data_IF_449331722596
#
_entry.id   IF_449331722596
#
_cell.length_a   1.000
_cell.length_b   1.000
_cell.length_c   1.000
_cell.angle_alpha   90.00
_cell.angle_beta   90.00
_cell.angle_gamma   90.00
#
_symmetry.space_group_name_H-M   'P 1'
#
loop_
_entity.id
_entity.type
_entity.pdbx_description
1 polymer ?
#
# COMPACT_ATOMS: atom_id res chain seq x y z
N UNK A 1 34.10 -20.13 17.96
CA UNK A 1 32.35 -20.53 18.23
C UNK A 1 31.47 -20.63 16.70
N UNK A 2 31.25 -21.93 16.78
CA UNK A 2 29.90 -22.03 15.72
C UNK A 2 28.84 -21.70 16.12
N UNK A 3 27.84 -20.73 14.90
CA UNK A 3 26.73 -20.28 14.76
C UNK A 3 25.61 -21.52 14.62
N UNK A 4 24.58 -21.62 15.37
CA UNK A 4 23.50 -22.31 14.46
C UNK A 4 22.87 -21.43 13.21
N UNK A 5 22.25 -22.43 11.91
CA UNK A 5 21.58 -21.63 11.14
C UNK A 5 21.48 -22.74 9.71
N UNK A 6 21.05 -22.06 8.77
CA UNK A 6 21.46 -22.99 7.49
C UNK A 6 22.80 -22.44 6.52
N UNK A 7 23.31 -22.83 6.34
CA UNK A 7 24.64 -22.56 5.34
C UNK A 7 24.80 -23.12 3.84
N UNK A 8 25.48 -22.27 2.85
CA UNK A 8 25.61 -23.15 1.65
C UNK A 8 26.60 -23.63 1.63
N UNK A 9 26.62 -24.99 0.91
CA UNK A 9 27.64 -25.94 1.62
C UNK A 9 28.11 -26.25 -0.30
N UNK A 10 28.89 -25.82 -1.26
CA UNK A 10 29.36 -26.02 -2.69
C UNK A 10 28.97 -27.61 -2.71
N UNK A 11 28.90 -28.52 -3.84
CA UNK A 11 29.34 -29.51 -3.99
C UNK A 11 30.62 -29.49 -3.98
N UNK A 12 31.57 -31.00 -3.63
CA UNK A 12 32.63 -31.11 -3.43
C UNK A 12 33.60 -30.33 -2.52
N UNK A 13 32.91 -29.66 -1.52
CA UNK A 13 33.53 -29.37 -0.70
C UNK A 13 34.11 -30.17 0.74
N UNK A 14 35.36 -29.73 0.88
CA UNK A 14 35.95 -30.79 2.02
C UNK A 14 35.18 -30.91 3.25
N UNK A 15 35.92 -31.17 4.41
CA UNK A 15 35.49 -31.64 5.79
C UNK A 15 36.35 -30.12 6.45
N UNK A 16 37.48 -29.55 5.88
CA UNK A 16 37.89 -28.26 5.93
C UNK A 16 37.54 -27.47 5.64
N UNK A 17 36.53 -27.36 4.11
CA UNK A 17 36.07 -26.33 3.72
C UNK A 17 34.50 -25.69 4.33
N UNK A 18 34.00 -27.06 4.68
CA UNK A 18 32.67 -26.87 5.24
C UNK A 18 32.70 -26.40 7.01
N UNK A 19 34.46 -27.21 7.76
CA UNK A 19 34.32 -25.81 9.19
C UNK A 19 34.68 -24.66 8.86
N UNK A 20 35.39 -24.35 7.65
CA UNK A 20 35.88 -23.08 7.18
C UNK A 20 33.92 -22.10 7.59
N UNK A 21 33.32 -22.38 6.49
CA UNK A 21 32.23 -22.27 5.86
C UNK A 21 31.79 -21.65 7.30
N UNK A 22 31.32 -22.77 8.41
CA UNK A 22 30.99 -22.73 9.59
C UNK A 22 31.38 -21.78 10.30
N UNK A 23 32.53 -22.14 10.46
CA UNK A 23 33.21 -21.04 11.50
C UNK A 23 33.11 -19.44 11.16
N UNK A 24 32.76 -19.28 9.72
CA UNK A 24 32.32 -17.74 8.78
C UNK A 24 31.69 -17.59 10.05
N UNK A 25 30.57 -17.77 10.29
CA UNK A 25 28.92 -17.44 10.15
C UNK A 25 28.56 -16.68 9.46
N UNK A 26 28.65 -17.10 8.03
CA UNK A 26 28.22 -17.03 6.64
C UNK A 26 26.84 -17.53 6.39
N UNK A 27 25.72 -17.09 7.34
CA UNK A 27 24.61 -17.83 6.97
C UNK A 27 23.76 -17.55 5.75
N UNK A 28 22.92 -18.45 5.18
CA UNK A 28 21.44 -18.52 4.11
C UNK A 28 20.93 -17.12 4.69
N UNK A 29 20.99 -16.05 4.11
CA UNK A 29 19.65 -14.95 4.27
C UNK A 29 19.03 -15.06 3.30
N UNK A 30 17.77 -15.50 4.18
CA UNK A 30 16.22 -15.55 3.49
C UNK A 30 15.58 -14.24 3.31
N UNK A 31 14.60 -14.10 2.15
CA UNK A 31 14.18 -12.96 1.87
C UNK A 31 12.49 -13.07 2.40
N UNK A 32 11.16 -12.25 2.87
CA UNK A 32 9.62 -12.10 2.78
C UNK A 32 9.83 -10.51 2.27
N UNK A 33 9.11 -10.66 1.21
CA UNK A 33 8.68 -9.53 0.18
C UNK A 33 7.35 -8.97 0.71
N UNK A 34 6.86 -8.30 1.47
CA UNK A 34 5.47 -7.49 1.80
C UNK A 34 5.51 -6.34 1.00
N UNK A 35 4.42 -6.90 -0.32
CA UNK A 35 4.19 -6.16 -1.17
C UNK A 35 3.38 -4.92 -0.59
N UNK A 36 3.16 -3.85 -1.44
CA UNK A 36 2.73 -2.60 -1.12
C UNK A 36 1.10 -2.52 -1.66
N UNK A 37 0.24 -2.06 -0.88
CA UNK A 37 -1.03 -1.51 -1.24
C UNK A 37 -2.03 -2.96 -0.85
N UNK A 38 -1.42 -4.05 -0.34
CA UNK A 38 -2.23 -5.32 0.32
C UNK A 38 -3.09 -4.99 1.27
N UNK A 39 -3.77 -5.49 1.76
CA UNK A 39 -4.18 -5.83 3.18
C UNK A 39 -3.50 -6.63 4.02
N UNK A 40 -3.55 -6.25 5.09
CA UNK A 40 -2.81 -7.11 6.41
C UNK A 40 -3.64 -8.22 6.55
N UNK A 41 -4.53 -8.87 6.30
CA UNK A 41 -5.19 -10.34 5.81
C UNK A 41 -3.91 -10.73 4.91
N UNK A 42 -3.68 -10.21 3.92
CA UNK A 42 -3.33 -10.45 2.56
C UNK A 42 -1.61 -10.85 2.77
N UNK A 43 -0.68 -10.04 3.82
CA UNK A 43 0.38 -9.86 4.17
C UNK A 43 0.74 -11.18 5.37
N UNK A 44 -0.13 -11.22 5.97
CA UNK A 44 -0.16 -12.48 7.07
C UNK A 44 -0.13 -13.65 6.42
N UNK A 45 -1.21 -13.84 5.56
CA UNK A 45 -1.62 -14.90 4.67
C UNK A 45 -0.27 -15.80 3.90
N UNK A 46 0.66 -14.72 3.53
CA UNK A 46 1.71 -15.03 2.89
C UNK A 46 3.09 -15.47 3.99
N UNK A 47 3.04 -15.02 4.87
CA UNK A 47 3.66 -14.87 5.90
C UNK A 47 3.52 -16.43 6.06
N UNK A 48 2.49 -16.50 6.40
CA UNK A 48 2.24 -18.12 7.00
C UNK A 48 2.55 -18.78 6.05
N UNK A 49 2.76 -18.92 5.03
CA UNK A 49 3.03 -19.97 4.05
C UNK A 49 4.86 -19.68 3.92
N UNK A 50 5.14 -18.48 4.72
CA UNK A 50 6.35 -18.47 4.13
C UNK A 50 7.71 -19.79 4.72
N UNK A 51 8.00 -20.25 4.08
CA UNK A 51 9.55 -21.59 4.15
C UNK A 51 10.30 -20.56 5.42
N UNK A 52 11.06 -21.98 5.99
CA UNK A 52 11.68 -21.22 6.76
C UNK A 52 11.88 -20.64 8.48
N UNK A 53 10.61 -19.97 8.45
CA UNK A 53 9.97 -19.56 9.67
C UNK A 53 9.56 -20.27 10.68
N UNK A 54 9.40 -19.94 12.18
CA UNK A 54 8.73 -20.54 12.56
C UNK A 54 7.53 -20.13 13.41
N UNK A 55 6.55 -20.64 14.32
CA UNK A 55 5.97 -20.49 15.47
C UNK A 55 4.86 -20.03 14.55
N UNK A 56 3.54 -19.75 15.14
CA UNK A 56 2.60 -19.43 15.20
C UNK A 56 2.05 -17.70 14.55
N UNK A 57 1.84 -17.36 14.12
CA UNK A 57 1.55 -15.83 13.90
C UNK A 57 0.23 -15.39 15.28
N UNK A 58 0.39 -15.22 16.37
CA UNK A 58 0.09 -14.50 17.27
C UNK A 58 -0.46 -13.09 16.85
N UNK A 59 0.67 -12.15 16.61
CA UNK A 59 0.14 -10.86 15.93
C UNK A 59 -1.02 -10.39 15.57
N UNK A 60 -1.71 -9.62 15.85
CA UNK A 60 -3.00 -8.70 15.77
C UNK A 60 -2.69 -7.09 15.37
N UNK A 61 -1.66 -6.76 13.93
CA UNK A 61 -1.76 -5.78 13.73
C UNK A 61 -3.14 -5.42 12.85
N UNK A 62 -3.31 -3.88 13.28
CA UNK A 62 -4.30 -3.01 12.37
C UNK A 62 -4.05 -3.06 10.52
N UNK A 63 -5.16 -2.49 10.07
CA UNK A 63 -5.03 -1.95 8.70
C UNK A 63 -3.80 -0.98 8.19
N UNK A 64 -3.03 -0.44 7.64
CA UNK A 64 -1.86 0.27 7.76
C UNK A 64 -0.79 0.69 8.64
N UNK A 65 -0.59 -0.71 9.76
CA UNK A 65 0.80 -1.00 10.48
C UNK A 65 1.82 -1.44 10.05
N UNK A 66 1.73 -2.59 9.37
CA UNK A 66 2.28 -2.86 8.79
C UNK A 66 3.46 -2.24 6.96
N UNK A 67 4.78 -1.57 7.42
CA UNK A 67 5.57 -1.19 6.65
C UNK A 67 5.83 -2.58 5.11
N UNK A 68 5.41 -1.97 3.76
CA UNK A 68 5.65 -2.92 2.81
C UNK A 68 7.03 -3.03 2.59
N UNK A 69 7.96 -3.71 2.44
CA UNK A 69 9.34 -3.71 2.53
C UNK A 69 9.88 -5.27 2.24
N UNK A 70 11.14 -5.43 1.67
CA UNK A 70 11.79 -6.67 1.76
C UNK A 70 12.57 -6.67 3.58
N UNK A 71 12.09 -7.84 4.13
CA UNK A 71 12.34 -8.29 5.04
C UNK A 71 13.23 -9.58 5.25
N UNK A 72 14.58 -9.23 5.41
CA UNK A 72 15.69 -10.74 5.46
C UNK A 72 15.29 -11.09 7.18
N UNK A 73 15.49 -12.27 6.90
CA UNK A 73 15.43 -13.21 8.14
C UNK A 73 16.14 -14.80 7.92
N UNK A 74 16.47 -15.43 9.10
CA UNK A 74 17.13 -16.59 8.81
C UNK A 74 16.33 -18.00 8.86
N UNK A 75 16.92 -19.26 8.09
CA UNK A 75 16.11 -20.39 8.87
C UNK A 75 15.92 -20.72 10.22
N UNK A 76 15.03 -20.72 11.07
CA UNK A 76 14.42 -20.79 12.13
C UNK A 76 14.06 -19.29 13.32
N UNK A 77 14.07 -18.48 12.32
CA UNK A 77 13.19 -17.19 12.85
C UNK A 77 12.05 -17.17 13.28
N UNK A 78 11.35 -16.21 14.02
CA UNK A 78 10.05 -16.09 14.62
C UNK A 78 8.95 -15.56 13.63
N UNK A 79 8.05 -16.28 13.11
CA UNK A 79 7.05 -15.49 12.21
C UNK A 79 6.49 -13.99 13.14
N UNK A 80 6.18 -13.85 14.37
CA UNK A 80 5.94 -12.67 15.06
C UNK A 80 6.99 -11.91 15.47
N UNK A 81 8.35 -11.77 15.11
CA UNK A 81 9.38 -11.51 14.82
C UNK A 81 9.67 -10.61 13.79
N UNK A 82 8.67 -10.85 12.94
CA UNK A 82 8.91 -10.34 11.29
C UNK A 82 7.42 -9.23 11.12
N UNK A 83 6.42 -9.72 12.12
CA UNK A 83 5.62 -8.72 12.26
C UNK A 83 5.66 -7.78 12.95
N UNK A 84 6.57 -7.48 14.33
CA UNK A 84 6.69 -6.61 14.99
C UNK A 84 8.10 -5.53 14.52
N UNK A 85 9.01 -6.04 13.64
CA UNK A 85 10.02 -5.53 12.43
C UNK A 85 9.06 -4.78 11.70
N UNK A 86 8.02 -4.99 11.15
CA UNK A 86 7.07 -4.17 10.41
C UNK A 86 6.50 -3.37 10.76
N UNK A 87 6.09 -3.64 11.88
CA UNK A 87 5.54 -2.51 12.57
C UNK A 87 6.38 -1.26 13.55
N UNK A 88 7.41 -1.82 13.45
CA UNK A 88 8.53 -0.77 14.18
C UNK A 88 9.04 -0.23 12.68
N UNK A 89 9.36 -0.30 11.33
CA UNK A 89 9.49 -0.16 10.16
C UNK A 89 8.64 1.05 9.89
N UNK A 90 6.91 0.91 10.00
CA UNK A 90 5.92 1.43 9.58
C UNK A 90 5.88 2.64 11.01
N UNK A 91 6.40 2.56 12.12
CA UNK A 91 5.88 3.52 12.67
C UNK A 91 6.92 4.46 12.81
N UNK A 92 8.41 4.34 12.65
CA UNK A 92 10.05 4.69 12.18
C UNK A 92 9.53 5.57 10.96
N UNK A 93 9.16 5.22 9.80
CA UNK A 93 9.06 6.07 8.61
C UNK A 93 7.83 6.87 8.77
N UNK A 94 6.91 6.62 9.53
CA UNK A 94 5.53 7.60 9.49
C UNK A 94 6.29 9.42 10.92
N UNK A 95 6.57 8.47 11.67
CA UNK A 95 7.42 9.60 12.40
C UNK A 95 8.49 10.24 11.38
N UNK A 96 9.62 9.94 10.69
CA UNK A 96 10.24 10.78 10.36
C UNK A 96 9.56 11.62 8.79
N UNK A 97 8.88 10.89 8.20
CA UNK A 97 8.17 11.61 7.23
C UNK A 97 7.10 12.78 7.79
N UNK A 98 6.70 12.33 8.89
CA UNK A 98 5.42 13.53 9.45
C UNK A 98 6.27 14.84 9.80
N UNK A 99 8.15 14.76 10.23
CA UNK A 99 8.64 15.61 10.47
C UNK A 99 9.06 16.60 9.36
N UNK A 100 8.88 15.84 8.53
CA UNK A 100 9.30 16.55 6.92
C UNK A 100 8.53 16.77 6.06
N UNK A 101 7.29 16.73 6.60
CA UNK A 101 5.67 17.11 5.68
C UNK A 101 5.51 18.53 5.54
N UNK A 102 4.91 19.18 4.20
CA UNK A 102 4.65 20.62 4.14
C UNK A 102 3.57 21.11 5.31
N UNK A 103 3.74 22.45 5.54
CA UNK A 103 3.36 23.06 6.10
C UNK A 103 1.70 23.17 5.76
N UNK A 104 0.29 23.60 6.54
CA UNK A 104 -0.68 23.79 5.94
C UNK A 104 -1.29 22.50 5.24
N UNK A 105 -1.14 21.16 5.31
CA UNK A 105 -1.69 20.41 5.22
C UNK A 105 -3.18 20.32 6.35
N UNK A 106 -3.98 19.65 5.74
CA UNK A 106 -5.81 19.65 6.20
C UNK A 106 -5.55 18.04 6.51
N UNK A 107 -4.48 17.31 6.99
CA UNK A 107 -4.06 16.17 7.47
C UNK A 107 -3.49 16.84 9.04
N UNK A 108 -4.34 15.95 10.09
CA UNK A 108 -3.55 16.40 11.77
C UNK A 108 -2.86 15.63 12.18
N UNK A 109 -2.89 14.17 11.66
CA UNK A 109 -1.88 12.89 12.43
C UNK A 109 -1.10 12.34 11.79
N UNK A 110 -0.25 11.40 12.32
CA UNK A 110 0.61 10.49 11.22
C UNK A 110 -0.35 9.19 10.68
N UNK A 111 -1.26 9.17 11.97
CA UNK A 111 -2.29 8.26 11.34
C UNK A 111 -3.34 8.43 9.93
N UNK A 112 -4.13 10.13 10.16
CA UNK A 112 -4.78 10.77 9.10
C UNK A 112 -3.54 10.55 7.83
N UNK A 113 -2.28 10.79 7.66
CA UNK A 113 -1.48 10.32 6.68
C UNK A 113 -1.30 9.16 6.13
N UNK A 114 -1.44 7.89 7.18
CA UNK A 114 -1.38 6.55 6.34
C UNK A 114 -2.64 6.07 5.95
N UNK A 115 -3.95 7.24 6.96
CA UNK A 115 -5.15 6.88 5.82
C UNK A 115 -5.08 7.11 4.79
N UNK A 116 -4.43 8.40 4.60
CA UNK A 116 -4.58 9.04 3.15
C UNK A 116 -3.65 8.32 1.80
N UNK A 117 -2.23 7.60 2.84
CA UNK A 117 -1.49 7.16 2.09
C UNK A 117 -2.05 5.47 1.50
N UNK A 118 -2.87 4.92 2.13
CA UNK A 118 -3.32 3.73 2.02
C UNK A 118 -4.64 4.02 0.86
N UNK A 119 -5.18 4.81 0.61
CA UNK A 119 -6.11 5.77 -0.64
C UNK A 119 -5.21 5.53 -1.67
N UNK A 120 -4.12 6.81 -1.90
CA UNK A 120 -3.52 6.95 -2.99
C UNK A 120 -2.61 5.74 -3.35
N UNK A 121 -2.46 4.76 -2.80
CA UNK A 121 -1.48 3.73 -2.93
C UNK A 121 -2.33 2.58 -3.58
N UNK A 122 -3.76 2.95 -3.84
CA UNK A 122 -5.16 2.40 -4.33
C UNK A 122 -5.14 2.44 -5.36
N UNK A 123 -4.81 3.82 -5.78
CA UNK A 123 -5.67 4.22 -6.56
C UNK A 123 -4.43 4.34 -8.15
N UNK A 124 -3.21 4.70 -7.51
CA UNK A 124 -1.97 4.64 -8.79
C UNK A 124 -0.89 3.66 -8.38
N UNK A 125 -0.65 2.67 -9.42
CA UNK A 125 0.38 2.43 -9.27
C UNK A 125 2.18 3.02 -9.95
N UNK A 126 1.36 4.12 -10.36
CA UNK A 126 2.16 4.87 -11.19
C UNK A 126 3.25 6.44 -10.10
N UNK A 127 4.10 5.76 -10.16
CA UNK A 127 5.30 6.76 -9.23
C UNK A 127 5.29 8.20 -9.78
N UNK A 128 5.52 8.59 -10.78
CA UNK A 128 4.96 9.79 -11.30
C UNK A 128 3.77 10.64 -10.86
N UNK A 129 2.66 9.94 -10.90
CA UNK A 129 1.66 10.44 -10.61
C UNK A 129 0.97 10.44 -9.08
N UNK A 130 1.66 9.55 -8.30
CA UNK A 130 1.21 9.42 -6.80
C UNK A 130 0.77 10.84 -6.29
N UNK A 131 2.26 11.77 -6.47
CA UNK A 131 1.96 13.20 -5.66
C UNK A 131 0.69 14.02 -6.13
N UNK A 132 0.59 13.78 -7.45
CA UNK A 132 -0.70 14.36 -8.18
C UNK A 132 -1.91 14.26 -7.43
N UNK A 133 -2.07 12.21 -7.57
CA UNK A 133 -3.49 11.89 -6.85
C UNK A 133 -3.27 12.22 -5.65
N UNK A 134 -2.39 12.51 -5.03
CA UNK A 134 -2.65 13.06 -2.96
C UNK A 134 -2.49 14.30 -3.29
N UNK A 135 -2.24 15.19 -4.36
CA UNK A 135 -2.67 16.61 -4.40
C UNK A 135 -4.67 16.60 -4.31
N UNK A 136 -4.48 16.22 -5.06
CA UNK A 136 -6.05 16.00 -5.58
C UNK A 136 -7.01 15.74 -4.29
N UNK A 137 -6.45 14.43 -3.37
CA UNK A 137 -7.31 14.48 -2.51
C UNK A 137 -7.29 15.57 -1.12
N UNK A 138 -5.88 16.10 -1.28
CA UNK A 138 -5.57 17.03 -0.38
C UNK A 138 -6.37 17.98 -0.29
N UNK A 139 -6.22 18.91 -1.95
CA UNK A 139 -7.49 19.94 -2.11
C UNK A 139 -8.90 19.66 -1.94
N UNK A 140 -9.04 18.39 -2.09
CA UNK A 140 -10.72 17.89 -2.39
C UNK A 140 -11.30 18.11 -0.26
N UNK A 141 -9.83 17.19 0.78
CA UNK A 141 -10.09 17.29 2.01
C UNK A 141 -10.06 19.26 2.22
N UNK A 142 -9.47 20.22 1.74
CA UNK A 142 -9.27 20.99 2.13
C UNK A 142 -10.52 21.72 1.88
N UNK A 143 -11.59 21.70 0.76
CA UNK A 143 -12.76 22.15 0.43
C UNK A 143 -13.93 21.08 0.90
N UNK A 144 -13.33 20.46 2.18
CA UNK A 144 -14.90 19.55 2.83
C UNK A 144 -15.52 18.71 1.39
N UNK A 145 -14.62 18.27 0.21
CA UNK A 145 -15.34 17.67 -0.96
C UNK A 145 -15.37 16.39 -0.34
N UNK A 146 -16.66 15.33 -0.44
CA UNK A 146 -16.26 13.97 -0.37
C UNK A 146 -14.91 13.43 -1.07
N UNK A 147 -13.74 12.19 -1.19
CA UNK A 147 -12.95 11.81 -1.71
C UNK A 147 -13.53 11.10 -2.75
N UNK A 148 -14.63 10.50 -3.01
CA UNK A 148 -15.40 9.19 -3.37
C UNK A 148 -13.91 8.96 -4.22
N UNK A 149 -13.58 7.83 -3.85
CA UNK A 149 -12.51 6.77 -3.88
C UNK A 149 -12.90 5.45 -3.44
N UNK A 150 -13.14 4.88 -5.20
CA UNK A 150 -13.49 3.49 -5.11
C UNK A 150 -12.97 1.94 -4.48
N UNK A 151 -11.71 2.13 -4.20
CA UNK A 151 -10.67 1.59 -2.60
C UNK A 151 -11.14 1.37 -1.61
N UNK A 152 -12.14 2.60 -1.60
CA UNK A 152 -12.49 2.77 -0.15
C UNK A 152 -14.24 2.12 0.03
N UNK A 153 -14.82 2.05 -0.79
CA UNK A 153 -15.56 1.74 -0.57
C UNK A 153 -15.72 -0.44 -1.41
N UNK A 154 -14.72 -0.64 -1.70
CA UNK A 154 -14.09 -2.03 -2.05
C UNK A 154 -13.98 -2.77 -0.51
N UNK A 155 -12.68 -1.82 -0.02
CA UNK A 155 -12.80 -2.30 1.54
C UNK A 155 -13.86 -2.04 2.36
N UNK A 156 -14.96 -1.13 2.19
CA UNK A 156 -15.94 -1.03 3.38
C UNK A 156 -16.58 -2.30 3.02
N UNK A 157 -16.55 -2.90 2.00
CA UNK A 157 -17.56 -4.10 1.25
C UNK A 157 -17.30 -5.83 1.78
N UNK A 158 -15.37 -5.20 1.99
CA UNK A 158 -15.01 -6.86 2.44
C UNK A 158 -14.41 -6.58 3.76
N UNK A 159 -14.27 -5.67 4.11
CA UNK A 159 -13.70 -5.01 5.83
C UNK A 159 -12.40 -5.86 5.89
N UNK A 160 -11.25 -5.66 4.54
CA UNK A 160 -10.08 -5.71 4.20
C UNK A 160 -9.50 -7.63 4.46
N UNK A 161 -10.65 -8.23 4.05
CA UNK A 161 -10.27 -9.68 4.48
C UNK A 161 -9.84 -10.66 3.51
N UNK A 162 -10.22 -9.53 2.35
CA UNK A 162 -10.49 -10.14 0.68
C UNK A 162 -10.33 -9.08 -0.46
N UNK A 163 -9.90 -9.24 -1.47
CA UNK A 163 -10.25 -8.16 -2.89
C UNK A 163 -11.61 -8.70 -3.02
N UNK A 164 -12.41 -7.83 -3.84
CA UNK A 164 -13.65 -7.90 -4.39
C UNK A 164 -13.46 -9.55 -5.83
N UNK A 165 -14.19 -10.29 -5.69
CA UNK A 165 -14.25 -10.81 -6.92
C UNK A 165 -15.29 -10.54 -8.46
N UNK A 166 -15.51 -9.06 -8.05
CA UNK A 166 -15.94 -8.89 -8.96
C UNK A 166 -16.00 -7.54 -9.66
N UNK A 167 -15.79 -6.73 -10.41
CA UNK A 167 -16.08 -5.67 -10.62
C UNK A 167 -17.34 -4.87 -9.57
N UNK A 168 -16.43 -3.04 -9.32
CA UNK A 168 -17.52 -2.20 -8.51
C UNK A 168 -18.83 -1.98 -9.03
N UNK A 169 -19.77 -1.79 -8.55
CA UNK A 169 -20.81 -1.60 -9.28
C UNK A 169 -21.72 -0.37 -9.15
N UNK A 170 -22.40 -0.14 -9.50
CA UNK A 170 -23.16 1.80 -9.42
C UNK A 170 -24.10 1.84 -8.09
N UNK A 171 -24.35 0.04 -7.78
CA UNK A 171 -25.21 -0.08 -6.29
C UNK A 171 -24.52 -0.03 -5.15
N UNK A 172 -23.02 -0.53 -5.22
CA UNK A 172 -22.23 -0.68 -4.69
C UNK A 172 -21.35 0.56 -3.70
N UNK A 173 -21.64 1.37 -4.69
CA UNK A 173 -21.10 3.52 -4.22
C UNK A 173 -22.30 4.09 -3.83
N UNK A 174 -23.31 3.41 -3.33
CA UNK A 174 -24.68 3.51 -2.47
C UNK A 174 -24.58 2.91 -1.51
N UNK A 175 -23.67 1.98 -0.92
CA UNK A 175 -23.55 1.08 0.51
C UNK A 175 -23.34 1.56 1.28
N UNK A 176 -24.33 1.91 2.78
CA UNK A 176 -24.35 2.24 3.72
C UNK A 176 -22.71 1.69 4.81
N UNK A 177 -21.89 2.18 4.50
CA UNK A 177 -20.43 1.93 5.68
C UNK A 177 -19.67 3.12 5.64
N UNK A 178 -19.18 3.32 6.61
CA UNK A 178 -18.20 4.52 7.13
C UNK A 178 -17.31 4.43 6.05
N UNK A 179 -16.31 3.27 5.63
CA UNK A 179 -15.72 3.60 4.72
C UNK A 179 -15.75 4.15 3.07
N UNK A 180 -16.85 4.26 3.13
CA UNK A 180 -17.47 4.74 1.42
C UNK A 180 -17.64 6.44 1.69
N UNK A 181 -16.57 6.63 0.88
CA UNK A 181 -16.35 8.10 0.55
C UNK A 181 -17.08 8.33 -0.49
N UNK A 182 -18.24 8.09 -0.88
CA UNK A 182 -19.24 8.75 -1.73
C UNK A 182 -20.12 9.68 -0.84
N UNK A 183 -20.27 8.37 0.00
CA UNK A 183 -21.30 9.04 1.15
C UNK A 183 -20.76 9.70 2.40
N UNK A 184 -19.54 9.75 2.93
CA UNK A 184 -19.03 10.30 3.97
C UNK A 184 -18.13 11.05 3.45
N UNK A 185 -17.75 12.43 3.91
CA UNK A 185 -16.85 13.61 3.66
C UNK A 185 -15.86 13.38 4.27
N UNK A 186 -14.21 13.37 4.06
CA UNK A 186 -13.15 13.63 4.76
C UNK A 186 -12.84 12.01 4.74
N UNK A 187 -11.72 11.88 5.95
CA UNK A 187 -11.30 10.61 5.79
C UNK A 187 -12.12 9.79 6.04
N UNK A 188 -11.57 8.36 5.66
CA UNK A 188 -12.46 6.98 6.22
C UNK A 188 -12.04 6.73 7.75
N UNK A 189 -12.89 5.74 8.72
CA UNK A 189 -11.86 5.71 9.77
C UNK A 189 -10.57 4.92 10.44
N UNK A 190 -10.24 4.53 9.23
CA UNK A 190 -9.03 3.60 9.21
C UNK A 190 -8.58 3.44 7.42
N UNK A 191 -7.05 3.15 7.87
CA UNK A 191 -6.22 2.91 6.29
C UNK A 191 -7.40 1.31 5.59
N UNK A 192 -7.34 1.56 4.35
CA UNK A 192 -7.56 0.34 4.11
C UNK A 192 -6.81 -0.42 3.07
N UNK A 193 -5.32 -0.15 3.31
CA UNK A 193 -4.33 -0.82 2.84
C UNK A 193 -2.88 -0.66 3.89
N UNK A 194 -1.79 -1.24 3.52
CA UNK A 194 -0.35 -0.89 3.88
C UNK A 194 -0.26 -0.31 2.65
N UNK A 195 0.28 0.70 2.96
CA UNK A 195 1.45 2.04 2.10
C UNK A 195 2.48 1.77 1.99
N UNK A 196 3.01 1.98 0.77
CA UNK A 196 3.94 2.16 0.91
C UNK A 196 5.14 3.01 1.65
N UNK A 197 6.21 3.42 1.37
CA UNK A 197 7.16 4.49 2.11
C UNK A 197 6.74 5.95 0.63
N UNK A 198 6.78 5.15 -0.54
CA UNK A 198 7.02 6.21 -1.18
C UNK A 198 5.27 7.56 -1.50
N UNK A 199 3.44 6.29 -0.87
CA UNK A 199 2.76 6.93 -0.81
C UNK A 199 2.56 7.51 0.35
N UNK A 200 3.21 7.08 1.39
CA UNK A 200 3.38 7.87 2.50
C UNK A 200 4.08 9.62 2.45
N UNK A 201 4.99 9.33 1.80
CA UNK A 201 5.91 10.60 1.57
C UNK A 201 5.00 11.58 0.66
N UNK A 202 4.16 10.87 -0.86
CA UNK A 202 3.08 11.73 -1.39
C UNK A 202 2.42 12.53 -0.77
N UNK A 203 1.45 12.29 0.05
CA UNK A 203 0.33 12.70 0.80
C UNK A 203 1.12 13.89 1.93
N UNK A 204 2.42 13.42 2.68
CA UNK A 204 2.86 14.89 3.20
C UNK A 204 3.75 15.88 2.80
N UNK A 205 4.03 15.33 1.26
CA UNK A 205 4.90 16.25 0.52
C UNK A 205 4.32 16.26 -1.03
N UNK A 206 3.10 16.36 -1.17
CA UNK A 206 2.22 16.33 -2.57
C UNK A 206 2.49 17.49 -3.79
N UNK A 207 2.33 17.50 -4.39
CA UNK A 207 2.77 18.35 -5.50
C UNK A 207 1.47 19.26 -5.77
N UNK A 208 2.21 21.13 -5.61
CA UNK A 208 1.29 21.95 -5.98
C UNK A 208 0.99 21.61 -6.92
N UNK A 209 -0.72 21.70 -6.69
CA UNK A 209 -1.72 22.13 -7.98
C UNK A 209 -2.78 22.35 -7.61
N UNK A 210 -4.08 22.89 -8.53
CA UNK A 210 -5.98 22.95 -8.19
C UNK A 210 -6.32 21.79 -8.60
N UNK A 211 -5.85 21.01 -9.20
CA UNK A 211 -6.35 19.66 -9.38
C UNK A 211 -7.43 19.12 -8.70
N UNK A 212 -8.87 18.78 -8.69
CA UNK A 212 -9.98 18.30 -7.94
C UNK A 212 -10.38 16.94 -8.52
N UNK A 213 -9.82 16.98 -9.51
CA UNK A 213 -10.68 15.36 -10.62
C UNK A 213 -9.18 14.96 -11.56
N UNK A 214 -9.08 13.66 -11.55
CA UNK A 214 -8.81 12.89 -11.97
C UNK A 214 -9.73 11.48 -12.69
N UNK A 215 -9.15 11.16 -13.76
CA UNK A 215 -10.27 9.88 -14.48
C UNK A 215 -8.53 9.09 -15.15
N UNK A 216 -9.10 8.09 -15.71
CA UNK A 216 -7.66 6.93 -16.68
C UNK A 216 -7.65 7.61 -17.76
N UNK A 217 -6.52 7.80 -18.16
CA UNK A 217 -6.18 8.32 -19.52
C UNK A 217 -6.57 7.74 -21.00
N UNK A 218 -6.78 6.27 -20.61
CA UNK A 218 -7.08 5.55 -21.62
C UNK A 218 -5.28 4.69 -22.13
N UNK A 219 -4.49 5.07 -21.90
CA UNK A 219 -2.85 5.06 -22.02
C UNK A 219 -2.47 4.70 -21.08
N UNK A 220 -2.38 4.42 -19.94
CA UNK A 220 -2.19 3.91 -18.58
C UNK A 220 -1.88 4.83 -17.25
N UNK A 221 -2.31 5.72 -17.43
CA UNK A 221 -2.01 7.23 -16.55
C UNK A 221 -3.50 7.63 -16.16
N UNK A 222 -3.49 8.91 -15.96
CA UNK A 222 -4.27 10.21 -15.70
C UNK A 222 -4.66 10.90 -16.20
N UNK A 223 -6.09 11.66 -16.70
CA UNK A 223 -5.94 12.94 -17.06
C UNK A 223 -6.45 13.61 -15.69
N UNK A 224 -5.48 14.98 -15.61
CA UNK A 224 -6.27 15.82 -14.30
C UNK A 224 -7.26 16.86 -14.16
N UNK A 225 -7.57 17.46 -13.83
CA UNK A 225 -8.53 18.20 -14.04
C UNK A 225 -9.12 19.67 -12.82
N UNK A 226 -9.29 20.46 -13.02
CA UNK A 226 -9.77 21.42 -11.75
C UNK A 226 -10.84 21.96 -11.82
N UNK A 227 -11.66 21.60 -12.86
CA UNK A 227 -12.90 21.97 -13.19
C UNK A 227 -13.89 20.32 -13.29
N UNK A 228 -15.34 20.16 -12.81
CA UNK A 228 -16.08 19.32 -13.49
C UNK A 228 -16.68 19.02 -14.38
N UNK A 229 -16.58 20.16 -15.17
CA UNK A 229 -17.23 20.17 -16.79
C UNK A 229 -15.80 19.48 -17.95
N UNK A 230 -14.52 19.94 -17.60
CA UNK A 230 -13.09 19.40 -17.78
C UNK A 230 -13.23 17.72 -17.54
N UNK A 231 -13.65 17.41 -16.18
CA UNK A 231 -13.86 16.09 -16.12
C UNK A 231 -14.39 15.12 -16.53
N UNK A 232 -15.89 15.88 -17.01
CA UNK A 232 -16.76 15.30 -17.69
C UNK A 232 -16.64 15.14 -18.88
N UNK A 233 -15.45 16.17 -19.65
CA UNK A 233 -15.10 16.05 -21.10
C UNK A 233 -14.20 14.85 -21.41
N UNK A 234 -13.01 14.45 -20.03
CA UNK A 234 -11.77 13.57 -20.24
C UNK A 234 -12.89 12.12 -20.05
N UNK A 235 -13.89 11.95 -18.94
CA UNK A 235 -15.11 10.82 -19.23
C UNK A 235 -15.11 10.19 -20.09
N UNK A 236 -15.93 11.06 -20.68
CA UNK A 236 -16.33 11.03 -22.73
C UNK A 236 -15.20 10.44 -23.56
N UNK A 237 -14.38 10.96 -23.13
CA UNK A 237 -12.99 10.67 -24.41
C UNK A 237 -12.55 9.36 -23.86
N UNK A 238 -12.46 9.12 -22.24
CA UNK A 238 -12.13 7.62 -21.92
C UNK A 238 -13.30 6.73 -22.23
N UNK A 239 -14.58 6.98 -22.39
CA UNK A 239 -15.44 5.91 -22.99
C UNK A 239 -15.42 5.75 -23.71
N UNK A 240 -15.14 6.26 -25.26
CA UNK A 240 -14.93 6.52 -26.25
C UNK A 240 -14.05 5.37 -26.43
N UNK A 241 -12.79 5.71 -26.30
CA UNK A 241 -11.32 4.77 -26.13
C UNK A 241 -11.80 2.94 -25.88
N UNK A 242 -12.44 2.77 -24.78
CA UNK A 242 -12.99 1.94 -24.16
C UNK A 242 -14.01 1.16 -25.32
N UNK A 243 -14.89 1.95 -25.74
CA UNK A 243 -15.78 0.86 -26.70
C UNK A 243 -15.41 1.28 -28.16
N UNK A 244 -14.15 1.88 -28.78
CA UNK A 244 -13.46 1.33 -29.58
C UNK A 244 -12.45 0.31 -29.31
N UNK A 245 -11.87 0.01 -28.87
CA UNK A 245 -10.92 -0.90 -28.18
C UNK A 245 -12.02 -2.24 -27.91
N UNK A 246 -13.00 -2.59 -27.39
CA UNK A 246 -13.93 -3.06 -27.42
C UNK A 246 -14.60 -4.16 -28.64
N UNK A 247 -14.49 -2.90 -29.77
CA UNK A 247 -14.83 -3.65 -31.47
C UNK A 247 -13.62 -4.18 -31.81
N UNK A 248 -12.49 -3.69 -31.06
CA UNK A 248 -11.34 -4.08 -32.21
C UNK A 248 -10.90 -5.48 -31.58
N UNK A 249 -11.81 -6.00 -30.70
CA UNK A 249 -11.17 -7.26 -30.12
C UNK A 249 -12.45 -8.62 -30.59
#
# INVERSE_FOLDING_TARGET
>A
VMRAGEFSIPKESSPRDILSILRSGKMVIRRFVAVEGLYTAEILGHLRRTDGLTGIVTETPKEGELLPETYHYNFGDNRNDLVRRMKVAMKNVSEELWLLREVGLPIKTPLEAIILASIVEKETGLVEERRRVASVFINRLRLGMRLQSDPTVIYGLTNGNRRLSRPLKRKDLKSLNPYNTYLNKGLPPGPIANPGRASIKAVLNPIESTDLYFVADGKGGHAFSTTLSEHNKNVKVLRKLEREKMQTR
#
